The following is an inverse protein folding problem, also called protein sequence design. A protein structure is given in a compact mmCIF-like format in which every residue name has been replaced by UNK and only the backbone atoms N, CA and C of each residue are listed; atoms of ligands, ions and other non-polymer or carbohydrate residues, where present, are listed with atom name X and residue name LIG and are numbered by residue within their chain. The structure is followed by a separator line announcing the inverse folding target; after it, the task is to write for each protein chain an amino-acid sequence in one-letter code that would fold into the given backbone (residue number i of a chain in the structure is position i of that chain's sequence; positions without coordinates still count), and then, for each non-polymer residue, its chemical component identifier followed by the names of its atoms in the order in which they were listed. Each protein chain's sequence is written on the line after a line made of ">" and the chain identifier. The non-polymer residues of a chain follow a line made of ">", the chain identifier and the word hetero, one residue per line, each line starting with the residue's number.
data_IF_885422376221
#
_entry.id   IF_885422376221
#
_cell.length_a   1.000
_cell.length_b   1.000
_cell.length_c   1.000
_cell.angle_alpha   90.00
_cell.angle_beta   90.00
_cell.angle_gamma   90.00
#
_symmetry.space_group_name_H-M   'P 1'
#
loop_
_entity.id
_entity.type
_entity.pdbx_description
1 polymer ?
#
# COMPACT_ATOMS: atom_id res chain seq x y z
N UNK A 1 39.16 -0.59 -3.93
CA UNK A 1 38.90 -0.56 -2.55
C UNK A 1 37.79 -0.54 -2.76
N UNK A 2 36.96 -2.57 -1.45
CA UNK A 2 35.88 -2.42 -1.22
C UNK A 2 34.35 -1.76 -1.86
N UNK A 3 33.87 -2.86 -2.78
CA UNK A 3 32.83 -3.31 -3.49
C UNK A 3 32.04 -4.10 -2.09
N UNK A 4 32.23 -3.76 -1.02
CA UNK A 4 31.05 -4.29 -0.10
C UNK A 4 29.46 -4.20 -0.05
N UNK A 5 28.77 -4.32 -0.83
CA UNK A 5 27.64 -5.04 -1.12
C UNK A 5 27.27 -5.89 -0.43
N UNK A 6 26.53 -5.39 0.70
CA UNK A 6 25.66 -6.84 1.71
C UNK A 6 24.69 -7.21 0.19
N UNK A 7 25.17 -8.60 -1.00
CA UNK A 7 23.88 -9.23 -1.05
C UNK A 7 23.72 -10.69 -0.50
N UNK A 8 23.02 -9.91 0.39
CA UNK A 8 21.79 -11.24 1.06
C UNK A 8 20.86 -11.27 0.18
N UNK A 9 20.97 -12.73 -0.24
CA UNK A 9 20.15 -12.93 -0.98
C UNK A 9 18.63 -12.97 -0.91
N UNK A 10 17.97 -12.89 -2.01
CA UNK A 10 16.14 -12.21 -1.67
C UNK A 10 15.55 -13.21 -2.06
N UNK A 11 14.92 -13.41 -1.27
CA UNK A 11 13.89 -14.85 -1.17
C UNK A 11 12.62 -14.34 -1.72
N UNK A 12 12.27 -13.24 -1.71
CA UNK A 12 11.01 -12.58 -2.38
C UNK A 12 11.38 -11.36 -3.47
N UNK A 13 12.07 -11.81 -4.69
CA UNK A 13 11.69 -11.22 -5.79
C UNK A 13 10.29 -10.59 -6.49
N UNK A 14 11.34 -8.88 -7.03
CA UNK A 14 10.19 -8.79 -8.14
C UNK A 14 9.56 -9.97 -9.22
N UNK A 15 8.59 -9.94 -9.82
CA UNK A 15 8.13 -10.42 -11.03
C UNK A 15 8.61 -10.10 -11.91
N UNK A 16 7.63 -11.04 -13.43
CA UNK A 16 6.82 -11.73 -12.93
C UNK A 16 7.31 -13.28 -12.96
N UNK A 17 6.94 -13.61 -11.86
CA UNK A 17 7.74 -15.01 -11.84
C UNK A 17 6.87 -16.36 -12.50
N UNK A 18 5.89 -15.95 -13.14
CA UNK A 18 4.96 -16.90 -13.53
C UNK A 18 3.88 -17.41 -13.03
N UNK A 19 3.07 -17.85 -14.01
CA UNK A 19 1.66 -18.72 -13.54
C UNK A 19 1.81 -19.16 -12.15
N UNK A 20 2.38 -19.80 -11.38
CA UNK A 20 2.36 -19.99 -9.94
C UNK A 20 3.93 -20.01 -9.41
N UNK A 21 4.14 -18.54 -8.70
CA UNK A 21 5.16 -18.23 -8.03
C UNK A 21 4.86 -19.17 -6.34
N UNK A 22 5.98 -19.79 -5.94
CA UNK A 22 6.07 -20.41 -4.99
C UNK A 22 5.59 -19.07 -3.57
N UNK A 23 4.49 -19.31 -2.75
CA UNK A 23 4.49 -18.53 -1.65
C UNK A 23 5.45 -18.09 -0.96
N UNK A 24 5.70 -16.95 -0.36
CA UNK A 24 6.97 -16.79 0.82
C UNK A 24 7.06 -17.63 1.50
N UNK A 25 6.03 -18.31 1.90
CA UNK A 25 6.38 -19.17 3.21
C UNK A 25 6.65 -20.23 2.75
N UNK A 26 6.09 -21.07 1.86
CA UNK A 26 7.12 -22.41 1.23
C UNK A 26 8.64 -21.89 0.93
N UNK A 27 8.88 -20.81 0.83
CA UNK A 27 10.31 -20.14 1.14
C UNK A 27 11.02 -20.37 2.26
N UNK A 28 10.05 -20.24 3.27
CA UNK A 28 10.40 -20.36 4.39
C UNK A 28 10.65 -18.66 5.45
N UNK A 29 9.79 -17.94 4.21
CA UNK A 29 9.34 -16.68 5.07
C UNK A 29 8.40 -16.21 5.70
N UNK A 30 8.74 -15.75 7.30
CA UNK A 30 7.68 -15.94 7.87
C UNK A 30 7.50 -14.25 8.13
N UNK A 31 6.01 -13.83 8.66
CA UNK A 31 5.90 -12.54 9.38
C UNK A 31 6.90 -12.35 9.97
N UNK A 32 7.04 -11.17 10.06
CA UNK A 32 8.44 -10.52 10.96
C UNK A 32 7.75 -10.65 12.10
N UNK A 33 8.82 -10.53 13.63
CA UNK A 33 8.65 -10.37 15.27
C UNK A 33 8.48 -8.69 15.31
N UNK A 34 7.50 -8.49 16.11
CA UNK A 34 7.54 -6.84 16.38
C UNK A 34 8.92 -6.36 16.67
N UNK A 35 8.78 -5.21 16.35
CA UNK A 35 9.97 -4.66 16.24
C UNK A 35 11.11 -4.90 15.18
N UNK A 36 11.06 -5.31 14.16
CA UNK A 36 11.72 -5.69 12.82
C UNK A 36 11.03 -6.07 11.71
N UNK A 37 11.01 -5.30 10.27
CA UNK A 37 10.44 -5.82 9.07
C UNK A 37 10.93 -6.87 8.40
N UNK A 38 10.50 -7.16 6.93
CA UNK A 38 11.00 -7.28 6.00
C UNK A 38 11.76 -6.84 4.89
N UNK A 39 12.47 -7.57 4.41
CA UNK A 39 13.35 -6.90 3.48
C UNK A 39 13.62 -8.03 2.03
N UNK A 40 13.10 -8.22 1.14
CA UNK A 40 13.22 -8.99 0.34
C UNK A 40 13.43 -10.74 0.71
N UNK A 41 12.17 -10.92 1.73
CA UNK A 41 11.92 -11.99 2.82
C UNK A 41 12.56 -12.43 3.52
N UNK A 42 13.88 -11.27 3.82
CA UNK A 42 15.02 -11.11 5.14
C UNK A 42 14.51 -10.39 6.33
N UNK A 43 14.57 -10.90 7.75
CA UNK A 43 14.09 -9.90 8.41
C UNK A 43 15.16 -9.42 8.91
N UNK A 44 14.73 -8.04 8.97
CA UNK A 44 15.42 -6.92 9.15
C UNK A 44 15.22 -5.94 10.46
N UNK A 45 15.75 -5.05 11.11
CA UNK A 45 15.45 -3.84 11.54
C UNK A 45 14.12 -3.35 10.88
N UNK A 46 13.52 -2.62 11.48
CA UNK A 46 11.73 -2.29 11.25
C UNK A 46 12.07 -0.62 10.60
N UNK A 47 13.10 -0.18 10.73
CA UNK A 47 13.75 0.77 10.42
C UNK A 47 14.27 1.02 8.82
N UNK A 48 15.50 -0.22 8.97
CA UNK A 48 15.97 -0.43 7.29
C UNK A 48 14.78 -0.77 6.47
N UNK A 49 13.52 -1.92 7.05
CA UNK A 49 12.58 -2.02 5.86
C UNK A 49 11.81 -0.36 5.74
N UNK A 50 11.66 0.31 6.35
CA UNK A 50 10.66 1.69 6.24
C UNK A 50 12.20 2.20 5.13
N UNK A 51 12.94 2.54 5.30
CA UNK A 51 14.13 2.96 4.32
C UNK A 51 13.83 2.73 3.07
N UNK A 52 14.20 1.14 3.09
CA UNK A 52 14.20 0.62 1.52
C UNK A 52 13.08 0.71 0.68
N UNK A 53 11.34 1.21 1.96
CA UNK A 53 10.64 0.94 1.08
C UNK A 53 9.97 2.51 0.63
N UNK A 54 11.18 3.51 1.38
CA UNK A 54 11.13 5.02 1.08
C UNK A 54 11.61 5.10 0.24
N UNK A 55 12.83 4.28 -0.11
CA UNK A 55 13.66 4.54 -1.60
C UNK A 55 13.46 3.55 -3.10
N UNK A 56 12.54 2.96 -2.72
CA UNK A 56 11.49 2.24 -3.91
C UNK A 56 10.50 3.18 -4.44
N UNK A 57 9.83 3.79 -3.61
CA UNK A 57 8.52 4.49 -3.79
C UNK A 57 9.14 6.07 -4.50
N UNK A 58 10.30 6.65 -3.99
CA UNK A 58 11.01 7.33 -4.69
C UNK A 58 11.15 7.41 -5.67
N UNK A 59 11.91 6.32 -5.94
CA UNK A 59 12.58 6.28 -7.73
C UNK A 59 12.15 5.49 -8.07
N UNK A 60 11.00 5.03 -7.91
CA UNK A 60 10.67 3.94 -9.36
C UNK A 60 9.23 4.36 -9.46
N UNK A 61 9.26 4.67 -11.21
CA UNK A 61 7.70 5.34 -11.90
C UNK A 61 6.51 4.86 -11.38
N UNK A 62 5.68 5.89 -11.59
CA UNK A 62 4.24 6.05 -10.96
C UNK A 62 3.58 5.11 -9.69
N UNK A 63 4.88 5.55 -8.69
CA UNK A 63 4.63 4.82 -7.38
C UNK A 63 3.29 5.03 -6.38
N UNK A 64 2.70 4.40 -6.33
CA UNK A 64 1.45 4.33 -5.61
C UNK A 64 1.28 3.98 -4.35
N UNK A 65 0.29 4.56 -3.54
CA UNK A 65 -0.45 4.28 -2.31
C UNK A 65 -1.46 3.74 -2.33
N UNK A 66 -1.95 1.98 -2.23
CA UNK A 66 -3.29 2.01 -1.95
C UNK A 66 -3.91 1.17 -0.95
N UNK A 67 -4.44 2.72 -0.50
CA UNK A 67 -5.39 2.83 1.36
C UNK A 67 -6.50 1.87 1.01
N UNK A 68 -6.92 0.99 2.04
CA UNK A 68 -7.58 0.11 2.20
C UNK A 68 -8.87 0.58 3.20
N UNK A 69 -9.44 -0.39 3.35
CA UNK A 69 -11.16 -0.43 4.23
C UNK A 69 -10.68 0.40 5.60
N UNK A 70 -9.77 0.11 6.00
CA UNK A 70 -9.71 -0.25 7.43
C UNK A 70 -8.96 1.71 7.74
N UNK A 71 -8.90 2.39 6.23
CA UNK A 71 -7.80 3.81 6.18
C UNK A 71 -9.53 4.55 5.46
N UNK A 72 -9.76 4.24 4.32
CA UNK A 72 -10.85 4.88 3.56
C UNK A 72 -12.39 5.47 3.99
N UNK A 73 -12.84 4.85 5.46
CA UNK A 73 -13.77 5.20 5.78
C UNK A 73 -13.81 5.59 7.15
N UNK A 74 -14.73 6.76 6.89
CA UNK A 74 -14.45 7.32 8.29
C UNK A 74 -15.66 7.29 9.15
N UNK A 75 -15.47 6.14 9.91
CA UNK A 75 -15.91 5.51 10.74
C UNK A 75 -16.09 5.86 12.45
N UNK A 76 -14.84 5.95 12.52
CA UNK A 76 -13.99 6.40 14.05
C UNK A 76 -13.02 7.37 13.78
N UNK A 77 -12.55 8.05 14.85
CA UNK A 77 -11.76 8.84 14.73
C UNK A 77 -10.11 8.00 14.76
N UNK A 78 -10.10 6.88 15.14
CA UNK A 78 -8.84 5.48 14.57
C UNK A 78 -9.05 5.89 13.25
N UNK A 79 -9.76 5.81 12.29
CA UNK A 79 -9.37 5.23 10.98
C UNK A 79 -9.52 6.80 10.46
N UNK A 80 -9.82 7.84 10.86
CA UNK A 80 -9.80 8.78 10.72
C UNK A 80 -8.12 9.38 10.60
N UNK A 81 -7.54 9.33 11.70
CA UNK A 81 -6.21 9.96 12.20
C UNK A 81 -5.60 8.91 11.53
N UNK A 82 -5.20 7.58 11.21
CA UNK A 82 -5.13 7.00 10.28
C UNK A 82 -5.10 7.50 8.58
N UNK A 83 -6.28 7.86 8.06
CA UNK A 83 -6.26 8.28 6.74
C UNK A 83 -5.50 9.64 6.97
N UNK A 84 -5.10 10.46 7.88
CA UNK A 84 -4.72 11.58 7.63
C UNK A 84 -3.18 11.32 7.55
N UNK A 85 -2.69 10.18 8.52
CA UNK A 85 -1.44 9.87 8.96
C UNK A 85 -0.61 9.15 7.09
N UNK A 86 -1.81 8.55 6.53
CA UNK A 86 -1.51 8.31 5.28
C UNK A 86 -1.29 9.58 3.93
N UNK A 87 -2.30 10.68 4.38
CA UNK A 87 -1.77 11.86 3.58
C UNK A 87 -0.48 12.92 3.85
N UNK A 88 -0.06 12.83 5.50
CA UNK A 88 0.73 13.06 5.93
C UNK A 88 2.06 12.12 4.87
N UNK A 89 1.55 10.75 4.82
CA UNK A 89 3.04 9.98 3.87
C UNK A 89 3.07 10.63 2.49
N UNK A 90 1.92 10.66 2.17
CA UNK A 90 1.84 11.28 0.44
C UNK A 90 2.56 12.66 0.17
N UNK A 91 2.09 13.30 1.02
CA UNK A 91 2.88 14.34 0.71
C UNK A 91 4.48 14.27 1.00
N UNK A 92 5.07 13.63 1.15
CA UNK A 92 6.35 13.44 1.48
C UNK A 92 6.91 12.34 -0.38
N UNK A 93 5.91 12.49 -0.62
CA UNK A 93 6.26 11.87 -2.36
C UNK A 93 6.30 12.08 -3.30
N UNK A 94 6.98 12.60 -4.61
CA UNK A 94 6.86 13.59 -5.47
C UNK A 94 5.79 12.54 -6.50
N UNK A 95 5.15 13.23 -7.05
CA UNK A 95 4.24 12.60 -8.25
C UNK A 95 3.40 11.15 -8.10
N UNK A 96 3.47 11.16 -6.94
CA UNK A 96 2.48 10.26 -6.14
C UNK A 96 0.97 9.67 -6.56
N UNK A 97 0.24 8.36 -6.96
CA UNK A 97 -0.81 8.30 -7.00
C UNK A 97 -1.39 7.57 -5.78
N UNK A 98 -2.72 7.89 -5.83
CA UNK A 98 -3.23 7.12 -4.54
C UNK A 98 -4.65 6.73 -5.67
N UNK A 99 -4.88 5.52 -5.05
CA UNK A 99 -5.87 4.67 -6.02
C UNK A 99 -6.28 3.74 -4.64
N UNK A 100 -7.67 4.29 -4.23
CA UNK A 100 -8.66 3.73 -3.03
C UNK A 100 -8.64 2.27 -3.27
N UNK A 101 -8.49 1.44 -2.56
CA UNK A 101 -9.20 -0.31 -2.44
C UNK A 101 -10.83 0.02 -1.22
N UNK A 102 -11.81 0.39 -2.21
CA UNK A 102 -12.77 0.60 -1.00
C UNK A 102 -13.26 -0.34 -0.85
N UNK A 103 -13.24 -1.58 -1.18
CA UNK A 103 -14.36 -2.73 -1.35
C UNK A 103 -13.75 -3.99 -2.00
N UNK A 104 -12.70 -5.16 -1.24
CA UNK A 104 -12.95 -6.05 -2.03
C UNK A 104 -13.34 -7.56 -1.96
N UNK A 105 -14.82 -7.38 -0.85
CA UNK A 105 -15.60 -8.52 -0.76
C UNK A 105 -16.10 -8.64 -1.85
N UNK A 106 -16.12 -10.13 -2.17
CA UNK A 106 -17.17 -10.47 -3.74
C UNK A 106 -18.48 -9.44 -3.53
N UNK A 107 -18.33 -8.93 -4.94
CA UNK A 107 -19.94 -8.41 -5.22
C UNK A 107 -20.85 -9.44 -5.24
N UNK A 108 -21.89 -10.19 -4.10
CA UNK A 108 -22.97 -10.45 -4.25
C UNK A 108 -24.03 -9.60 -4.60
N UNK A 109 -24.78 -10.05 -5.15
CA UNK A 109 -25.36 -11.35 -5.49
C UNK A 109 -24.74 -11.42 -7.25
N UNK A 110 -24.10 -10.96 -7.63
CA UNK A 110 -23.47 -10.95 -8.76
C UNK A 110 -22.75 -12.11 -9.16
N UNK A 111 -22.31 -12.95 -8.75
CA UNK A 111 -21.60 -14.62 -8.35
C UNK A 111 -22.48 -14.90 -7.93
N UNK A 112 -21.97 -15.91 -8.67
CA UNK A 112 -22.62 -17.45 -8.69
C UNK A 112 -21.60 -18.65 -7.97
N UNK A 113 -21.17 -18.79 -6.34
CA UNK A 113 -19.94 -19.48 -6.33
C UNK A 113 -19.94 -20.71 -6.91
N UNK A 114 -21.15 -21.54 -7.39
CA UNK A 114 -20.84 -22.86 -7.88
C UNK A 114 -20.36 -22.53 -9.79
N UNK A 115 -20.64 -21.66 -10.29
CA UNK A 115 -20.05 -20.98 -11.94
C UNK A 115 -18.77 -20.00 -11.45
N UNK A 116 -18.66 -19.29 -10.70
CA UNK A 116 -17.51 -18.43 -10.94
C UNK A 116 -16.72 -18.23 -9.38
N UNK A 117 -15.19 -17.98 -9.66
CA UNK A 117 -14.23 -17.59 -8.36
C UNK A 117 -13.90 -16.31 -8.98
N UNK A 118 -14.48 -15.52 -8.28
CA UNK A 118 -13.86 -14.06 -8.66
C UNK A 118 -12.92 -12.96 -7.78
N UNK A 119 -11.45 -13.39 -8.27
CA UNK A 119 -10.46 -13.19 -7.62
C UNK A 119 -9.82 -11.41 -8.20
N UNK A 120 -10.59 -10.61 -6.85
CA UNK A 120 -10.05 -9.40 -7.71
C UNK A 120 -8.46 -9.13 -8.57
N UNK A 121 -8.56 -8.60 -9.59
CA UNK A 121 -7.02 -8.67 -10.50
C UNK A 121 -6.31 -7.50 -10.59
N UNK A 122 -5.59 -7.20 -9.29
CA UNK A 122 -4.72 -6.67 -9.04
C UNK A 122 -3.92 -6.37 -9.50
N UNK A 123 -3.22 -7.20 -10.73
CA UNK A 123 -2.06 -7.11 -11.63
C UNK A 123 -2.58 -6.11 -13.01
N UNK A 124 -4.04 -6.49 -12.84
CA UNK A 124 -4.50 -5.52 -14.58
C UNK A 124 -4.54 -3.71 -13.92
N UNK A 125 -4.59 -3.58 -12.63
CA UNK A 125 -4.37 -1.93 -12.14
C UNK A 125 -2.61 -2.00 -11.87
N UNK A 126 -1.78 -2.61 -11.58
CA UNK A 126 -0.54 -2.28 -11.77
C UNK A 126 0.05 -2.03 -13.29
N UNK A 127 -0.41 -2.79 -14.49
CA UNK A 127 -0.35 -3.26 -16.05
C UNK A 127 -1.27 -1.97 -16.31
N UNK A 128 -1.93 -1.33 -16.16
CA UNK A 128 -2.80 -0.68 -16.65
C UNK A 128 -2.57 1.18 -16.46
N UNK A 129 -1.79 0.79 -15.12
CA UNK A 129 -0.79 2.55 -14.53
C UNK A 129 0.73 2.29 -14.97
N UNK A 130 1.46 1.07 -15.03
CA UNK A 130 2.43 1.24 -15.52
C UNK A 130 3.22 1.05 -13.79
N UNK A 131 2.85 0.86 -12.73
CA UNK A 131 2.86 1.31 -11.31
C UNK A 131 4.29 0.06 -11.22
N UNK A 132 5.36 0.54 -10.74
CA UNK A 132 6.75 0.39 -10.55
C UNK A 132 6.96 0.14 -9.39
N UNK A 133 6.45 0.94 -8.22
CA UNK A 133 6.67 -0.08 -6.76
C UNK A 133 5.61 0.90 -6.34
N UNK A 134 4.74 -0.01 -5.22
CA UNK A 134 3.73 0.52 -4.51
C UNK A 134 3.23 -0.13 -2.97
N UNK A 135 2.56 0.83 -2.03
CA UNK A 135 2.31 0.42 -1.12
C UNK A 135 0.85 0.48 -0.45
N UNK A 136 0.91 -1.16 0.17
CA UNK A 136 -0.88 -1.47 0.75
C UNK A 136 -0.94 -0.83 2.24
N UNK A 137 -1.60 0.13 2.56
CA UNK A 137 -1.93 0.53 4.17
C UNK A 137 -3.46 0.00 4.07
N UNK A 138 -3.40 -0.45 5.26
CA UNK A 138 -5.29 -0.71 5.98
C UNK A 138 -5.87 -1.33 4.72
N UNK A 139 -5.33 -2.64 4.46
CA UNK A 139 -5.68 -3.89 3.92
C UNK A 139 -5.96 -5.08 4.71
N UNK A 140 -6.91 -5.93 4.84
CA UNK A 140 -6.76 -6.71 5.29
C UNK A 140 -6.13 -7.81 5.35
N UNK A 141 -5.47 -8.81 6.07
CA UNK A 141 -4.34 -9.58 5.64
C UNK A 141 -4.28 -10.78 4.79
N UNK A 142 -5.24 -11.19 4.27
CA UNK A 142 -5.76 -12.36 3.95
C UNK A 142 -5.87 -11.94 2.50
N UNK A 143 -6.38 -11.06 2.38
CA UNK A 143 -6.68 -9.78 0.83
C UNK A 143 -5.21 -9.23 0.25
N UNK A 144 -4.71 -8.13 1.26
CA UNK A 144 -3.30 -8.33 1.14
C UNK A 144 -1.98 -9.53 0.50
N UNK A 145 -2.29 -10.31 0.91
CA UNK A 145 -1.42 -11.63 0.57
C UNK A 145 -2.07 -12.07 -0.45
N UNK A 146 -2.95 -12.45 -0.96
CA UNK A 146 -3.81 -13.03 -2.17
C UNK A 146 -3.08 -11.97 -3.32
N UNK A 147 -3.52 -10.98 -2.89
CA UNK A 147 -2.94 -9.08 -3.84
C UNK A 147 -1.41 -9.24 -4.16
N UNK A 148 -0.41 -9.30 -3.23
CA UNK A 148 0.70 -9.71 -3.27
C UNK A 148 1.02 -10.71 -4.36
N UNK A 149 0.83 -11.72 -4.20
CA UNK A 149 1.31 -13.08 -5.05
C UNK A 149 0.83 -13.42 -6.24
N UNK A 150 -0.39 -12.28 -6.87
CA UNK A 150 -0.92 -11.73 -7.85
C UNK A 150 -0.26 -10.95 -8.71
N UNK A 151 0.27 -10.38 -7.60
CA UNK A 151 1.59 -8.72 -8.50
C UNK A 151 2.89 -9.46 -8.63
N UNK A 152 2.74 -10.48 -7.88
CA UNK A 152 4.65 -11.03 -7.84
C UNK A 152 4.13 -12.08 -9.48
N UNK A 153 3.68 -12.85 -9.68
CA UNK A 153 3.20 -13.87 -11.00
C UNK A 153 2.83 -12.90 -11.86
N UNK A 154 2.03 -11.87 -11.60
CA UNK A 154 2.27 -11.04 -13.56
C UNK A 154 2.99 -9.71 -13.71
N UNK A 155 3.41 -9.16 -12.20
CA UNK A 155 4.17 -8.02 -12.70
C UNK A 155 5.01 -7.54 -12.24
N UNK A 156 6.12 -6.71 -12.50
CA UNK A 156 7.40 -6.87 -11.88
C UNK A 156 7.66 -5.30 -10.63
N UNK A 157 6.40 -5.13 -10.19
CA UNK A 157 5.96 -3.95 -9.64
C UNK A 157 6.67 -4.26 -8.16
N UNK A 158 7.43 -3.51 -7.64
CA UNK A 158 8.22 -3.53 -6.01
C UNK A 158 6.75 -3.09 -5.29
N UNK A 159 6.60 -4.72 -4.37
CA UNK A 159 5.52 -4.34 -2.94
C UNK A 159 5.77 -4.11 -1.90
N UNK A 160 5.01 -3.44 -1.36
CA UNK A 160 5.49 -3.00 0.25
C UNK A 160 3.92 -3.14 1.27
N UNK A 161 4.13 -3.23 2.28
CA UNK A 161 3.06 -2.92 3.42
C UNK A 161 3.11 -3.08 4.69
N UNK A 162 2.61 -1.91 5.07
CA UNK A 162 2.24 -1.18 6.29
C UNK A 162 1.16 -2.03 6.95
N UNK A 163 1.31 -3.33 7.32
CA UNK A 163 0.76 -4.11 8.10
C UNK A 163 -0.54 -3.34 9.28
N UNK A 164 -1.41 -3.05 9.70
CA UNK A 164 -2.14 -3.35 10.96
C UNK A 164 -1.66 -4.47 12.05
N UNK A 165 -1.36 -5.29 12.02
CA UNK A 165 -0.89 -6.84 12.53
C UNK A 165 0.13 -7.45 12.20
N UNK A 166 0.04 -8.64 11.63
CA UNK A 166 1.30 -9.67 11.75
C UNK A 166 1.96 -9.07 10.45
N UNK A 167 2.16 -8.12 9.73
CA UNK A 167 2.81 -8.20 8.53
C UNK A 167 2.43 -9.06 7.28
N UNK A 168 3.29 -8.97 5.91
CA UNK A 168 2.88 -9.46 4.98
C UNK A 168 4.13 -10.24 4.58
N UNK A 169 4.57 -11.67 4.44
CA UNK A 169 5.47 -12.17 3.77
C UNK A 169 5.62 -12.02 2.32
N UNK A 170 4.58 -11.88 1.70
CA UNK A 170 4.59 -11.87 0.46
C UNK A 170 5.16 -10.74 -0.68
N UNK A 171 5.25 -9.42 0.81
CA UNK A 171 5.99 -8.59 0.05
C UNK A 171 6.93 -8.01 0.38
N UNK A 172 7.72 -7.39 -0.24
CA UNK A 172 9.31 -6.85 -0.36
C UNK A 172 9.67 -6.27 0.70
N UNK A 173 8.53 -5.34 1.02
CA UNK A 173 8.99 -4.57 2.28
C UNK A 173 7.93 -4.95 3.15
N UNK A 174 7.73 -5.47 4.47
CA UNK A 174 6.33 -5.07 5.08
C UNK A 174 7.53 -4.47 6.80
N UNK A 175 6.30 -3.83 7.07
CA UNK A 175 6.33 -3.19 8.45
C UNK A 175 4.69 -3.76 9.14
N UNK A 176 4.64 -4.11 10.29
CA UNK A 176 3.88 -4.86 11.70
C UNK A 176 3.35 -3.86 12.60
N UNK A 177 2.27 -4.09 12.71
CA UNK A 177 1.78 -3.03 13.83
C UNK A 177 1.24 -1.81 13.93
N UNK A 178 0.79 -1.94 12.29
CA UNK A 178 0.71 -0.14 12.33
C UNK A 178 -0.13 0.25 12.66
N UNK A 179 0.06 1.52 13.42
CA UNK A 179 -0.88 2.50 13.55
C UNK A 179 -0.92 4.19 13.10
N UNK A 180 -1.64 4.52 13.38
CA UNK A 180 -1.45 6.14 12.84
C UNK A 180 0.02 6.48 13.34
N UNK A 181 0.37 6.53 14.46
CA UNK A 181 1.66 6.84 15.10
C UNK A 181 2.43 6.23 14.26
N UNK A 182 2.67 4.54 14.17
CA UNK A 182 3.26 3.66 12.96
C UNK A 182 3.73 4.43 11.72
N UNK A 183 2.44 4.46 11.06
CA UNK A 183 2.52 5.32 9.61
C UNK A 183 3.25 6.67 9.91
N UNK A 184 3.26 7.90 10.59
CA UNK A 184 4.15 9.03 11.17
C UNK A 184 5.51 8.91 11.17
N UNK A 185 5.75 7.53 11.87
CA UNK A 185 7.07 7.35 12.15
C UNK A 185 7.66 6.81 10.42
N UNK A 186 6.53 6.18 9.94
CA UNK A 186 7.20 5.93 8.76
C UNK A 186 7.37 7.07 7.29
N UNK A 187 6.92 7.93 7.47
CA UNK A 187 6.49 9.29 6.96
C UNK A 187 7.64 10.27 7.64
N UNK A 188 8.05 10.30 8.61
CA UNK A 188 9.53 10.89 8.87
C UNK A 188 10.72 10.20 8.12
N UNK A 189 10.80 9.01 8.10
CA UNK A 189 11.94 7.72 7.63
C UNK A 189 11.56 8.16 6.21
N UNK A 190 10.63 8.78 5.45
CA UNK A 190 11.01 8.63 4.02
C UNK A 190 11.02 10.46 3.52
N UNK A 191 10.35 11.34 4.54
CA UNK A 191 10.66 12.95 4.64
C UNK A 191 12.63 12.41 4.87
N UNK A 192 13.35 11.53 5.73
CA UNK A 192 14.93 11.85 5.93
C UNK A 192 15.12 10.78 4.30
N UNK A 193 14.66 10.53 3.91
CA UNK A 193 15.52 9.43 2.76
C UNK A 193 15.30 10.46 1.63
N UNK A 194 14.25 11.10 1.33
CA UNK A 194 13.94 12.19 0.50
C UNK A 194 14.65 13.30 0.32
N UNK A 195 14.85 13.93 1.67
CA UNK A 195 16.30 14.66 1.77
C UNK A 195 17.80 14.35 1.41
N UNK A 196 17.91 13.21 2.28
CA UNK A 196 18.98 12.93 2.10
C UNK A 196 19.55 12.76 0.08
N UNK A 197 18.37 12.25 -0.52
CA UNK A 197 18.54 11.68 -2.31
C UNK A 197 18.07 13.28 -2.82
N UNK A 198 18.15 14.37 -2.40
CA UNK A 198 17.49 15.64 -2.96
C UNK A 198 16.15 15.88 -3.28
N UNK A 199 15.64 14.72 -3.45
CA UNK A 199 14.39 15.13 -4.27
C UNK A 199 13.44 15.96 -3.70
N UNK A 200 13.05 16.90 -4.79
CA UNK A 200 12.21 18.34 -4.55
C UNK A 200 10.80 18.37 -4.69
N UNK A 201 9.95 18.60 -3.54
CA UNK A 201 8.86 18.63 -3.63
C UNK A 201 7.80 19.48 -4.24
N UNK A 202 7.30 19.81 -5.40
CA UNK A 202 6.26 20.69 -5.91
C UNK A 202 6.02 21.91 -4.88
N UNK A 203 6.42 23.66 -5.07
CA UNK A 203 5.91 24.26 -4.11
C UNK A 203 4.86 24.57 -3.53
N UNK A 204 3.43 24.41 -4.31
CA UNK A 204 2.38 24.14 -3.82
C UNK A 204 1.62 23.11 -3.72
N UNK A 205 1.93 22.23 -2.75
CA UNK A 205 1.99 20.86 -2.10
C UNK A 205 1.26 19.74 -2.90
N UNK A 206 0.84 20.25 -4.28
CA UNK A 206 -0.14 19.23 -5.48
C UNK A 206 1.12 18.05 -6.00
N UNK A 207 1.72 17.29 -4.75
CA UNK A 207 2.20 16.16 -5.29
C UNK A 207 1.60 14.72 -5.10
N UNK A 208 0.61 14.51 -5.56
CA UNK A 208 -0.53 13.99 -5.62
C UNK A 208 -0.68 13.27 -7.02
N UNK A 209 -0.61 12.65 -7.55
CA UNK A 209 -0.77 12.87 -9.10
C UNK A 209 -2.47 12.08 -9.52
N UNK A 210 -3.64 12.59 -10.31
CA UNK A 210 -4.83 11.49 -10.63
C UNK A 210 -4.30 11.12 -11.54
N UNK A 211 -4.97 9.83 -11.27
CA UNK A 211 -5.22 8.57 -12.46
C UNK A 211 -6.32 9.08 -13.81
N UNK A 212 -5.80 8.73 -14.73
CA UNK A 212 -6.74 9.28 -16.28
C UNK A 212 -8.10 9.69 -15.68
N UNK A 213 -8.89 8.34 -14.98
CA UNK A 213 -10.10 8.91 -14.81
C UNK A 213 -10.37 9.75 -13.64
N UNK A 214 -9.63 9.75 -12.57
CA UNK A 214 -9.88 11.26 -11.81
C UNK A 214 -9.75 12.17 -12.08
N UNK A 215 -8.93 12.59 -13.10
CA UNK A 215 -8.43 13.60 -13.76
C UNK A 215 -9.70 14.37 -14.53
N UNK A 216 -10.43 13.16 -14.97
CA UNK A 216 -11.64 13.56 -15.72
C UNK A 216 -13.34 13.94 -14.92
N UNK A 217 -12.99 13.04 -13.70
CA UNK A 217 -13.75 13.59 -12.76
C UNK A 217 -13.61 14.93 -11.82
N UNK A 218 -12.66 15.36 -11.67
CA UNK A 218 -11.79 16.53 -11.16
C UNK A 218 -11.37 17.55 -11.98
N UNK A 219 -12.26 17.83 -13.12
CA UNK A 219 -12.54 19.00 -14.14
C UNK A 219 -10.88 18.79 -14.92
N UNK A 220 -10.73 17.95 -15.49
CA UNK A 220 -9.06 17.76 -15.66
C UNK A 220 -7.89 18.31 -15.14
N UNK A 221 -7.78 18.55 -14.12
CA UNK A 221 -6.81 18.80 -12.59
C UNK A 221 -5.95 17.30 -13.22
N UNK A 222 -4.84 17.69 -12.92
CA UNK A 222 -3.51 16.81 -12.99
C UNK A 222 -3.49 15.93 -11.65
N UNK A 223 -3.26 17.32 -10.78
CA UNK A 223 -2.66 16.50 -9.33
C UNK A 223 -3.29 17.33 -8.56
N UNK A 224 -3.37 17.12 -7.23
CA UNK A 224 -4.10 17.99 -5.88
C UNK A 224 -3.22 17.76 -4.68
N UNK A 225 -3.26 18.58 -3.93
CA UNK A 225 -2.34 18.51 -2.62
C UNK A 225 -2.89 17.49 -1.51
N UNK A 226 -2.42 16.52 -0.86
CA UNK A 226 -3.08 15.41 -0.58
C UNK A 226 -3.39 15.75 0.96
N UNK A 227 -2.84 17.11 1.52
CA UNK A 227 -3.17 17.56 3.03
C UNK A 227 -4.79 18.77 3.14
N UNK A 228 -5.20 18.60 1.45
CA UNK A 228 -5.81 19.32 1.47
C UNK A 228 -7.66 18.46 0.81
N UNK A 229 -7.51 17.21 0.89
CA UNK A 229 -8.22 16.42 0.78
C UNK A 229 -8.99 16.24 1.84
N UNK A 230 -10.21 16.37 1.71
CA UNK A 230 -11.47 17.21 3.41
C UNK A 230 -11.66 15.45 3.58
N UNK A 231 -11.63 15.02 5.07
CA UNK A 231 -11.80 13.72 5.42
C UNK A 231 -13.35 13.99 5.42
N UNK A 232 -13.88 13.05 4.63
CA UNK A 232 -15.74 13.04 4.54
C UNK A 232 -16.55 13.15 6.07
N UNK A 233 -17.94 13.08 6.12
CA UNK A 233 -18.15 13.56 7.37
C UNK A 233 -18.26 11.89 7.90
N UNK A 234 -18.14 12.31 9.23
CA UNK A 234 -18.30 10.87 10.09
C UNK A 234 -19.37 10.00 9.92
N UNK A 235 -19.70 9.04 9.74
CA UNK A 235 -20.77 8.36 9.38
C UNK A 235 -21.35 8.01 7.97
N UNK A 236 -22.18 7.09 8.32
CA UNK A 236 -22.70 6.09 6.89
C UNK A 236 -23.08 6.47 5.48
N UNK A 237 -22.96 7.76 5.12
CA UNK A 237 -23.26 8.32 4.01
C UNK A 237 -22.22 7.38 2.55
N UNK A 238 -20.82 7.90 3.46
CA UNK A 238 -19.34 7.26 2.03
C UNK A 238 -19.22 5.49 2.11
N UNK A 239 -19.66 5.19 3.21
CA UNK A 239 -19.41 4.04 3.02
C UNK A 239 -20.58 2.82 3.32
N UNK A 240 -22.07 3.50 2.96
CA UNK A 240 -23.37 2.91 3.01
C UNK A 240 -23.48 2.99 1.23
N UNK A 241 -23.06 3.54 0.74
CA UNK A 241 -22.80 4.13 -0.79
C UNK A 241 -22.17 2.57 -1.26
N UNK A 242 -21.13 1.71 -0.75
CA UNK A 242 -20.37 0.35 -0.98
C UNK A 242 -20.98 -0.15 -0.19
N UNK A 243 -22.45 -0.37 0.57
CA UNK A 243 -22.65 -1.46 1.00
C UNK A 243 -22.34 -1.85 2.46
N UNK A 244 -21.54 -0.82 3.30
CA UNK A 244 -20.92 -1.54 4.23
C UNK A 244 -21.86 -0.44 5.35
N UNK A 245 -21.88 -0.93 7.00
CA UNK A 245 -22.56 -0.57 7.97
C UNK A 245 -21.40 -0.62 9.01
N UNK A 246 -21.27 0.37 9.95
CA UNK A 246 -20.57 0.61 10.94
C UNK A 246 -20.19 -0.52 11.95
N UNK A 247 -21.21 -2.06 11.82
CA UNK A 247 -21.54 -3.22 12.86
C UNK A 247 -20.55 -4.23 12.19
N UNK A 248 -20.14 -4.33 10.83
CA UNK A 248 -19.42 -5.07 9.67
C UNK A 248 -18.29 -4.91 9.95
N UNK A 249 -17.45 -3.84 11.13
CA UNK A 249 -16.42 -3.33 11.49
C UNK A 249 -15.70 -3.84 13.00
N UNK A 250 -17.18 -3.66 13.62
CA UNK A 250 -16.99 -3.83 15.37
C UNK A 250 -16.25 -5.03 16.05
N UNK A 251 -15.50 -5.85 15.16
CA UNK A 251 -14.93 -6.52 15.96
C UNK A 251 -14.02 -7.16 14.92
N UNK A 252 -12.33 -6.99 14.99
CA UNK A 252 -11.30 -7.83 15.04
C UNK A 252 -11.03 -7.40 16.36
N UNK A 253 -10.75 -7.83 17.71
CA UNK A 253 -10.32 -8.18 18.84
C UNK A 253 -9.09 -9.63 18.16
#
# INVERSE_FOLDING_TARGET
>A
MEATQDQEERIVEPGPAGFHPPSAAELGVLPPKPGYGLRFGNVVQEEIAMEEMARAMLTRKNATIFPGPLVLWNWNDHAADKAKAVLELAAQLPDVMIIPMPDYRPKYPKIEPEEVINPNHPNLTIWGNKIEACIFIGVHCHYANLTLKMIRAGTNCWTSAICAEQGHEDAMFTVRDSDAAKIRRVTQVFKRVREEMGIKLPENGENVRFTGLQSQVHNGKSHTNPLEIPLGESGGASAAAFGHRPEDMQREG
#
